data_IF_213159848372
#
_entry.id   IF_213159848372
#
_cell.length_a   1.000
_cell.length_b   1.000
_cell.length_c   1.000
_cell.angle_alpha   90.00
_cell.angle_beta   90.00
_cell.angle_gamma   90.00
#
_symmetry.space_group_name_H-M   'P 1'
#
loop_
_entity.id
_entity.type
_entity.pdbx_description
1 polymer ?
#
# COMPACT_ATOMS: atom_id res chain seq x y z
N UNK A 1 1.51 7.00 -27.50
CA UNK A 1 2.78 6.06 -26.71
C UNK A 1 2.27 5.98 -25.49
N UNK A 2 1.93 5.32 -24.66
CA UNK A 2 1.51 5.02 -23.40
C UNK A 2 2.66 5.02 -22.29
N UNK A 3 2.19 6.40 -21.25
CA UNK A 3 3.23 6.99 -20.12
C UNK A 3 3.05 5.79 -19.23
N UNK A 4 4.55 5.37 -18.86
CA UNK A 4 4.23 4.35 -17.16
C UNK A 4 4.60 4.33 -16.35
N UNK A 5 3.96 4.23 -15.65
CA UNK A 5 4.77 4.37 -13.92
C UNK A 5 6.44 3.94 -13.83
N UNK A 6 6.71 3.43 -14.88
CA UNK A 6 8.77 3.38 -14.65
C UNK A 6 8.99 4.79 -15.68
N UNK A 7 8.25 5.26 -16.21
CA UNK A 7 8.81 6.06 -17.13
C UNK A 7 8.60 7.80 -16.14
N UNK A 8 7.30 7.52 -15.41
CA UNK A 8 6.91 8.50 -14.10
C UNK A 8 7.90 8.62 -13.24
N UNK A 9 8.21 7.45 -12.66
CA UNK A 9 9.63 7.26 -11.67
C UNK A 9 10.52 7.83 -12.38
N UNK A 10 11.45 7.70 -12.87
CA UNK A 10 12.51 8.00 -13.37
C UNK A 10 12.18 9.33 -13.51
N UNK A 11 11.49 9.78 -14.00
CA UNK A 11 10.98 11.27 -14.61
C UNK A 11 10.64 12.53 -13.20
N UNK A 12 10.10 12.14 -12.77
CA UNK A 12 10.21 12.61 -11.22
C UNK A 12 10.90 12.71 -10.44
N UNK A 13 12.02 11.46 -10.62
CA UNK A 13 13.70 11.22 -10.06
C UNK A 13 14.11 12.54 -10.23
N UNK A 14 14.40 12.95 -11.43
CA UNK A 14 15.11 13.83 -12.32
C UNK A 14 14.20 15.01 -12.27
N UNK A 15 13.13 15.25 -11.87
CA UNK A 15 12.72 16.38 -11.55
C UNK A 15 11.86 17.12 -12.72
N UNK A 16 11.48 16.07 -14.10
CA UNK A 16 10.60 16.64 -14.98
C UNK A 16 8.89 17.15 -14.70
N UNK A 17 8.96 18.28 -15.28
CA UNK A 17 7.49 18.44 -15.07
C UNK A 17 6.38 17.44 -15.51
N UNK A 18 6.34 16.65 -16.97
CA UNK A 18 5.71 15.67 -17.47
C UNK A 18 5.61 14.30 -16.05
N UNK A 19 6.98 13.67 -15.51
CA UNK A 19 6.92 13.10 -14.65
C UNK A 19 5.37 13.72 -13.67
N UNK A 20 5.98 14.92 -12.89
CA UNK A 20 4.87 14.92 -11.67
C UNK A 20 3.92 15.32 -12.34
N UNK A 21 3.24 15.80 -13.27
CA UNK A 21 1.76 15.74 -13.89
C UNK A 21 1.55 14.83 -13.98
N UNK A 22 1.88 13.51 -14.30
CA UNK A 22 1.74 12.31 -14.67
C UNK A 22 1.26 11.92 -12.79
N UNK A 23 2.33 11.83 -12.21
CA UNK A 23 2.11 11.83 -10.74
C UNK A 23 0.67 12.22 -10.14
N UNK A 24 0.68 13.67 -10.19
CA UNK A 24 -0.32 14.14 -9.86
C UNK A 24 -1.61 13.64 -10.28
N UNK A 25 -1.62 13.71 -11.46
CA UNK A 25 -3.23 13.49 -12.30
C UNK A 25 -3.43 11.57 -11.95
N UNK A 26 -2.72 10.97 -12.44
CA UNK A 26 -2.96 9.10 -11.51
C UNK A 26 -2.75 8.94 -10.30
N UNK A 27 -2.34 9.46 -9.29
CA UNK A 27 -2.12 8.89 -7.99
C UNK A 27 -2.41 10.02 -6.91
N UNK A 28 -2.14 11.55 -7.16
CA UNK A 28 -3.67 12.22 -5.90
C UNK A 28 -5.00 11.37 -5.35
N UNK A 29 -5.60 10.88 -6.50
CA UNK A 29 -6.94 10.24 -6.67
C UNK A 29 -6.70 9.40 -5.38
N UNK A 30 -5.52 8.53 -5.66
CA UNK A 30 -5.04 7.13 -4.97
C UNK A 30 -4.48 7.93 -2.94
N UNK A 31 -3.95 8.52 -3.31
CA UNK A 31 -3.74 9.51 -2.01
C UNK A 31 -4.86 9.67 -1.33
N UNK A 32 -6.13 10.32 -2.11
CA UNK A 32 -6.76 11.06 -1.20
C UNK A 32 -7.88 9.50 -0.44
N UNK A 33 -8.00 8.41 -1.44
CA UNK A 33 -8.30 7.41 -1.13
C UNK A 33 -7.84 6.82 0.26
N UNK A 34 -6.59 6.51 0.54
CA UNK A 34 -5.54 6.25 1.08
C UNK A 34 -5.75 6.98 2.51
N UNK A 35 -5.97 8.36 2.66
CA UNK A 35 -6.06 9.07 3.49
C UNK A 35 -7.42 8.65 4.00
N UNK A 36 -8.38 8.85 3.87
CA UNK A 36 -9.65 8.64 3.99
C UNK A 36 -10.09 6.97 4.75
N UNK A 37 -9.07 6.24 3.85
CA UNK A 37 -8.73 4.80 4.79
C UNK A 37 -8.45 5.15 5.86
N UNK A 38 -7.24 5.91 6.11
CA UNK A 38 -5.93 5.62 7.17
C UNK A 38 -5.65 6.49 7.99
N UNK A 39 -6.13 7.68 7.82
CA UNK A 39 -6.05 8.64 8.47
C UNK A 39 -6.91 10.16 8.62
N UNK A 40 -6.19 10.84 8.31
CA UNK A 40 -6.63 12.17 7.74
C UNK A 40 -6.43 12.78 6.72
N UNK A 41 -7.71 12.94 6.08
CA UNK A 41 -7.77 13.63 4.97
C UNK A 41 -7.58 14.86 4.36
N UNK A 42 -7.31 16.04 5.77
CA UNK A 42 -6.73 16.84 5.58
C UNK A 42 -5.04 16.71 5.48
N UNK A 43 -4.79 16.13 5.82
CA UNK A 43 -2.90 15.37 5.29
C UNK A 43 -2.61 15.99 3.69
N UNK A 44 -3.35 15.98 2.86
CA UNK A 44 -2.93 15.16 1.53
C UNK A 44 -1.86 16.44 1.19
N UNK A 45 -2.01 17.59 1.09
CA UNK A 45 -1.00 18.27 0.90
C UNK A 45 0.51 18.15 1.37
N UNK A 46 0.20 18.00 2.45
CA UNK A 46 1.65 17.89 3.73
C UNK A 46 2.08 16.58 3.01
N UNK A 47 1.45 15.61 2.82
CA UNK A 47 2.07 14.04 2.13
C UNK A 47 2.63 14.60 0.95
N UNK A 48 2.03 15.22 0.02
CA UNK A 48 2.35 15.45 -1.64
C UNK A 48 3.59 15.89 -1.61
N UNK A 49 4.29 17.35 -0.38
CA UNK A 49 5.12 18.15 -0.21
C UNK A 49 6.16 17.19 0.20
N UNK A 50 5.98 16.51 1.02
CA UNK A 50 6.89 15.46 1.49
C UNK A 50 7.50 14.11 0.41
N UNK A 51 6.72 13.91 -0.19
CA UNK A 51 6.98 13.25 -1.46
C UNK A 51 7.95 13.87 -2.89
N UNK A 52 7.57 15.30 -2.41
CA UNK A 52 8.26 15.82 -3.54
C UNK A 52 9.58 16.55 -3.11
N UNK A 53 10.01 16.58 -1.50
CA UNK A 53 11.39 16.72 -0.99
C UNK A 53 12.11 15.68 -1.48
N UNK A 54 13.57 15.59 -2.14
CA UNK A 54 14.39 14.71 -2.73
C UNK A 54 14.44 13.86 -0.91
N UNK A 55 14.88 14.38 -0.04
CA UNK A 55 15.47 13.69 1.25
C UNK A 55 14.28 12.23 1.46
N UNK A 56 13.08 13.20 1.33
CA UNK A 56 11.85 12.19 1.52
C UNK A 56 11.01 11.64 0.35
N UNK A 57 11.73 11.78 -0.67
CA UNK A 57 10.96 11.28 -1.50
C UNK A 57 10.76 9.83 -2.21
N UNK A 58 9.40 9.01 -2.35
CA UNK A 58 9.92 8.05 -2.87
C UNK A 58 10.64 7.31 -3.97
N UNK A 59 10.85 8.05 -4.72
CA UNK A 59 11.66 8.17 -5.80
C UNK A 59 12.75 7.80 -5.90
N UNK A 60 13.36 8.61 -5.12
CA UNK A 60 14.88 8.38 -5.18
C UNK A 60 15.07 6.98 -3.96
N UNK A 61 13.94 6.39 -3.06
CA UNK A 61 14.49 5.10 -2.25
C UNK A 61 13.92 4.02 -3.40
N UNK A 62 13.35 4.49 -3.82
CA UNK A 62 12.74 2.99 -5.30
C UNK A 62 13.15 3.17 -6.25
N UNK A 63 13.79 1.97 -6.73
CA UNK A 63 13.74 1.55 -7.78
C UNK A 63 12.70 1.46 -9.03
N UNK A 64 12.68 1.74 -10.24
CA UNK A 64 11.45 2.09 -11.20
C UNK A 64 10.77 0.64 -11.61
N UNK A 65 9.76 0.23 -10.98
CA UNK A 65 9.11 -1.01 -10.69
C UNK A 65 7.45 -1.01 -11.23
N UNK A 66 6.99 -2.33 -11.25
CA UNK A 66 5.59 -2.28 -11.68
C UNK A 66 4.86 -1.50 -10.72
N UNK A 67 4.01 -1.42 -11.30
CA UNK A 67 2.62 -0.13 -10.71
C UNK A 67 2.51 -0.68 -9.63
N UNK A 68 2.01 -1.97 -9.27
CA UNK A 68 1.93 -2.91 -8.25
C UNK A 68 2.43 -2.79 -6.94
N UNK A 69 3.73 -2.60 -7.34
CA UNK A 69 5.03 -2.79 -6.54
C UNK A 69 4.89 -1.01 -5.76
N UNK A 70 5.11 0.24 -6.80
CA UNK A 70 4.86 1.13 -6.43
C UNK A 70 3.97 1.87 -5.62
N UNK A 71 2.68 1.15 -6.02
CA UNK A 71 1.25 1.96 -5.08
C UNK A 71 1.66 0.94 -3.65
N UNK A 72 2.14 -0.45 -3.27
CA UNK A 72 2.61 -1.00 -2.09
C UNK A 72 3.51 -0.15 -1.66
N UNK A 73 4.39 0.75 -2.45
CA UNK A 73 5.42 1.24 -1.26
C UNK A 73 5.00 2.77 -1.31
N UNK A 74 4.18 3.65 -2.06
CA UNK A 74 3.56 5.02 -1.49
C UNK A 74 2.57 4.99 -0.45
N UNK A 75 1.93 3.88 -0.17
CA UNK A 75 0.76 3.77 0.91
C UNK A 75 1.23 3.79 2.06
N UNK A 76 3.15 3.71 1.86
CA UNK A 76 4.08 3.06 3.50
C UNK A 76 4.37 4.84 3.18
N UNK A 77 4.74 5.50 2.18
CA UNK A 77 4.87 6.78 2.55
C UNK A 77 3.86 8.03 2.53
N UNK A 78 2.61 7.86 2.58
CA UNK A 78 1.34 8.41 2.78
C UNK A 78 1.40 8.11 4.34
N UNK A 79 1.55 6.77 4.73
CA UNK A 79 0.87 6.24 6.00
C UNK A 79 2.27 6.63 7.18
N UNK A 80 3.26 7.02 6.63
CA UNK A 80 4.47 7.90 7.58
C UNK A 80 4.01 9.45 7.72
N UNK A 81 3.37 10.01 7.17
CA UNK A 81 2.77 11.16 7.39
C UNK A 81 1.75 11.49 7.68
N UNK A 82 0.58 10.52 8.35
CA UNK A 82 -0.06 10.25 9.22
C UNK A 82 0.22 10.18 10.68
N UNK A 83 -0.45 11.00 11.70
CA UNK A 83 -0.79 10.46 13.28
C UNK A 83 -0.55 9.00 13.40
N UNK A 84 0.05 8.98 14.35
CA UNK A 84 0.01 7.22 14.56
C UNK A 84 -0.05 7.36 16.13
N UNK A 85 -1.63 6.95 16.00
CA UNK A 85 -2.11 7.01 17.75
C UNK A 85 -1.71 6.05 18.52
N UNK A 86 -1.60 5.95 19.50
CA UNK A 86 -1.09 4.97 20.59
C UNK A 86 -2.74 4.32 21.03
N UNK A 87 -2.16 2.77 21.11
CA UNK A 87 -2.98 1.81 21.20
C UNK A 87 -3.67 2.38 22.72
N UNK A 88 -5.21 1.76 22.85
CA UNK A 88 -5.28 1.96 24.32
C UNK A 88 -4.89 0.35 25.03
N UNK A 89 -4.98 -1.10 24.37
CA UNK A 89 -4.52 -1.71 24.72
C UNK A 89 -3.20 -2.30 23.49
N UNK A 90 -1.71 -2.51 23.98
CA UNK A 90 -0.58 -2.81 23.56
C UNK A 90 -0.62 -4.16 22.64
N UNK A 91 -0.50 -4.47 21.47
CA UNK A 91 -0.27 -5.57 20.94
C UNK A 91 0.99 -5.78 20.01
N UNK A 92 1.97 -6.34 20.61
CA UNK A 92 3.17 -6.25 19.73
C UNK A 92 3.21 -7.27 18.90
N UNK A 93 4.20 -7.49 18.29
CA UNK A 93 4.32 -8.66 16.89
C UNK A 93 4.78 -10.28 17.20
N UNK A 94 5.31 -10.06 18.30
CA UNK A 94 5.98 -11.24 18.79
C UNK A 94 4.77 -12.16 19.30
N UNK A 95 3.88 -11.56 20.16
CA UNK A 95 2.73 -12.04 21.00
C UNK A 95 1.50 -12.21 19.95
N UNK A 96 1.61 -11.13 18.57
CA UNK A 96 0.36 -12.03 17.84
C UNK A 96 1.15 -12.73 16.57
N UNK A 97 2.23 -13.00 16.48
CA UNK A 97 3.22 -14.15 15.59
C UNK A 97 3.06 -15.57 16.77
N UNK A 98 3.36 -15.57 17.76
CA UNK A 98 2.79 -16.52 18.76
C UNK A 98 1.57 -16.90 18.72
N UNK A 99 0.08 -16.17 18.83
CA UNK A 99 -1.03 -15.87 18.62
C UNK A 99 -1.05 -17.43 17.18
N UNK A 100 -0.91 -16.15 15.90
CA UNK A 100 -1.42 -17.41 14.82
C UNK A 100 -0.17 -18.09 14.29
N UNK A 101 0.77 -18.72 14.86
CA UNK A 101 1.37 -19.94 14.65
C UNK A 101 0.57 -21.19 14.03
N UNK A 102 -0.26 -21.37 14.59
CA UNK A 102 -1.44 -22.62 13.91
C UNK A 102 -1.89 -22.03 12.56
N UNK A 103 -1.74 -21.03 12.11
CA UNK A 103 -2.45 -20.50 11.17
C UNK A 103 -1.96 -20.75 9.53
N UNK A 104 -2.24 -21.09 8.63
CA UNK A 104 -2.00 -21.49 7.29
C UNK A 104 -1.37 -20.04 6.58
N UNK A 105 -0.46 -19.76 5.16
CA UNK A 105 -0.06 -18.62 4.79
C UNK A 105 -1.57 -18.18 4.77
N UNK A 106 -2.48 -18.60 4.03
CA UNK A 106 -3.58 -18.02 3.63
C UNK A 106 -4.52 -17.07 4.32
N UNK A 107 -4.29 -18.35 5.61
CA UNK A 107 -5.06 -17.94 7.50
C UNK A 107 -4.42 -16.40 7.32
N UNK A 108 -3.28 -16.22 7.59
CA UNK A 108 -2.21 -15.20 8.28
C UNK A 108 -2.66 -14.07 7.82
N UNK A 109 -2.73 -14.34 6.28
CA UNK A 109 -3.06 -13.21 5.16
C UNK A 109 -4.32 -12.50 5.24
N UNK A 110 -5.50 -13.37 5.40
CA UNK A 110 -6.46 -12.67 5.52
C UNK A 110 -6.65 -12.17 6.70
N UNK A 111 -5.91 -12.82 7.82
CA UNK A 111 -5.88 -12.04 9.20
C UNK A 111 -5.23 -10.53 9.39
N UNK A 112 -3.74 -10.82 8.57
CA UNK A 112 -3.28 -9.60 8.07
C UNK A 112 -3.69 -8.37 7.55
N UNK A 113 -4.49 -9.13 7.03
CA UNK A 113 -5.91 -7.90 6.14
C UNK A 113 -6.83 -6.89 7.32
N UNK A 114 -6.66 -7.49 7.82
CA UNK A 114 -7.82 -7.15 9.41
C UNK A 114 -7.10 -5.65 9.73
N UNK A 115 -5.88 -6.33 10.17
CA UNK A 115 -5.36 -4.73 11.13
C UNK A 115 -4.93 -3.99 9.65
N UNK A 116 -5.48 -4.18 8.25
CA UNK A 116 -5.41 -2.95 7.39
C UNK A 116 -6.92 -2.26 7.30
N UNK A 117 -7.64 -2.13 8.27
CA UNK A 117 -9.20 -2.24 8.30
C UNK A 117 -10.15 -2.50 7.16
N UNK A 118 -9.98 -3.53 6.29
CA UNK A 118 -10.66 -4.50 5.51
C UNK A 118 -11.55 -5.34 5.82
N UNK A 119 -12.99 -5.01 5.76
CA UNK A 119 -14.19 -5.77 5.91
C UNK A 119 -13.66 -7.56 5.54
N UNK A 120 -14.46 -8.23 6.09
CA UNK A 120 -14.61 -9.70 5.52
C UNK A 120 -14.83 -9.35 4.01
N UNK A 121 -16.10 -8.85 3.12
CA UNK A 121 -16.03 -8.99 1.50
C UNK A 121 -15.25 -8.17 0.75
N UNK A 122 -14.44 -7.20 1.69
CA UNK A 122 -13.15 -6.74 0.86
C UNK A 122 -12.26 -7.54 0.69
N UNK A 123 -11.69 -8.39 1.97
CA UNK A 123 -11.19 -9.26 1.62
C UNK A 123 -10.78 -10.43 0.85
N UNK A 124 -12.22 -10.97 0.96
CA UNK A 124 -12.65 -12.09 0.18
C UNK A 124 -12.19 -11.68 -1.25
N UNK A 125 -12.83 -10.39 -1.62
CA UNK A 125 -12.58 -9.83 -3.01
C UNK A 125 -11.18 -9.77 -3.34
N UNK A 126 -10.18 -9.27 -2.67
CA UNK A 126 -8.66 -9.14 -3.03
C UNK A 126 -7.68 -10.75 -2.89
N UNK A 127 -8.57 -11.55 -1.92
CA UNK A 127 -8.23 -12.75 -2.15
C UNK A 127 -8.52 -13.77 -2.87
N UNK A 128 -9.75 -13.74 -3.44
CA UNK A 128 -10.55 -14.38 -3.98
C UNK A 128 -11.13 -15.87 -3.33
N UNK A 129 -11.34 -15.06 -2.39
CA UNK A 129 -12.41 -16.35 -1.41
C UNK A 129 -13.64 -15.97 -0.82
N UNK A 130 -14.60 -16.73 -0.66
CA UNK A 130 -16.06 -16.45 -0.18
C UNK A 130 -15.55 -15.27 1.32
N UNK A 131 -16.30 -14.57 1.42
CA UNK A 131 -16.62 -13.33 2.81
C UNK A 131 -16.79 -14.50 4.05
N UNK A 132 -17.46 -15.32 3.70
CA UNK A 132 -18.14 -16.31 4.97
C UNK A 132 -16.47 -17.29 5.08
N UNK A 133 -15.71 -17.20 4.71
CA UNK A 133 -14.43 -18.22 4.83
C UNK A 133 -13.67 -17.07 5.54
N UNK A 134 -13.32 -15.95 5.53
CA UNK A 134 -12.60 -15.02 5.57
C UNK A 134 -13.37 -14.66 7.08
N UNK A 135 -14.42 -14.36 7.66
CA UNK A 135 -15.27 -14.50 8.63
C UNK A 135 -14.75 -15.73 9.51
N UNK A 136 -14.49 -16.73 9.26
CA UNK A 136 -14.24 -18.36 10.29
C UNK A 136 -13.02 -18.04 10.18
N UNK A 137 -12.14 -17.71 9.59
CA UNK A 137 -10.61 -17.63 9.45
C UNK A 137 -10.50 -16.63 10.76
N UNK A 138 -10.96 -14.94 10.75
CA UNK A 138 -11.18 -14.13 11.96
C UNK A 138 -11.81 -14.46 12.99
N UNK A 139 -12.50 -15.38 12.82
CA UNK A 139 -13.13 -15.76 14.49
C UNK A 139 -12.19 -17.30 14.85
N UNK A 140 -11.60 -17.97 13.95
CA UNK A 140 -10.41 -18.18 14.65
C UNK A 140 -9.37 -18.23 15.60
N UNK A 141 -9.27 -16.88 14.16
CA UNK A 141 -7.82 -15.86 14.75
C UNK A 141 -8.24 -15.17 16.29
N UNK A 142 -9.34 -14.58 16.47
CA UNK A 142 -9.79 -13.95 17.97
C UNK A 142 -9.42 -14.81 19.04
N UNK A 143 -10.05 -16.24 18.76
CA UNK A 143 -10.07 -17.25 19.97
C UNK A 143 -8.20 -17.44 20.21
N UNK A 144 -7.63 -17.74 19.17
CA UNK A 144 -6.18 -17.69 19.25
C UNK A 144 -5.69 -16.69 19.82
N UNK A 145 -5.93 -15.58 19.45
CA UNK A 145 -5.16 -13.93 20.25
C UNK A 145 -5.98 -13.82 21.48
N UNK A 146 -7.04 -14.23 22.01
CA UNK A 146 -7.76 -14.36 23.00
C UNK A 146 -6.57 -15.13 24.01
N UNK A 147 -5.90 -15.95 24.02
CA UNK A 147 -5.46 -16.84 24.36
C UNK A 147 -3.65 -16.50 24.63
N UNK A 148 -3.95 -15.52 24.41
CA UNK A 148 -2.54 -14.59 24.30
C UNK A 148 -2.08 -13.32 24.92
N UNK A 149 -3.57 -12.97 25.59
CA UNK A 149 -3.21 -11.46 25.45
C UNK A 149 -4.19 -11.45 26.99
N UNK A 150 -4.16 -10.24 28.38
CA UNK A 150 -5.00 -10.46 29.31
C UNK A 150 -5.90 -9.52 29.30
N UNK A 151 -5.77 -8.58 28.27
CA UNK A 151 -7.10 -7.88 28.19
C UNK A 151 -7.65 -8.12 26.73
N UNK A 152 -8.79 -8.54 26.40
CA UNK A 152 -9.56 -8.47 25.48
C UNK A 152 -10.46 -8.15 24.57
N UNK A 153 -10.04 -7.73 23.68
CA UNK A 153 -11.56 -6.86 22.80
C UNK A 153 -11.37 -7.20 21.47
N UNK A 154 -12.37 -7.14 20.43
CA UNK A 154 -13.08 -7.46 19.03
C UNK A 154 -12.23 -6.98 17.92
N UNK A 155 -11.82 -5.95 18.50
CA UNK A 155 -11.25 -4.71 17.47
C UNK A 155 -9.69 -4.43 17.50
N UNK A 156 -8.86 -5.51 18.50
CA UNK A 156 -7.71 -5.58 19.16
C UNK A 156 -6.35 -5.52 18.38
N UNK A 157 -6.43 -6.02 17.29
CA UNK A 157 -6.12 -6.52 16.10
C UNK A 157 -6.10 -5.36 15.20
N UNK A 158 -6.89 -4.85 14.51
CA UNK A 158 -7.42 -3.24 13.97
C UNK A 158 -6.44 -2.10 14.41
N UNK A 159 -6.74 -1.72 15.53
CA UNK A 159 -6.67 -0.77 16.38
C UNK A 159 -5.04 -0.89 16.48
N UNK A 160 -4.48 -2.18 16.53
CA UNK A 160 -3.20 -1.81 16.49
C UNK A 160 -2.38 -1.99 15.52
N UNK A 161 -3.34 -1.60 14.43
CA UNK A 161 -2.55 -2.64 13.07
C UNK A 161 -1.27 -2.22 12.19
N UNK A 162 -1.32 -0.85 12.52
CA UNK A 162 -0.89 0.23 12.17
C UNK A 162 1.00 0.22 13.09
N UNK A 163 0.95 -0.22 14.30
CA UNK A 163 2.26 -0.48 15.12
C UNK A 163 2.63 -1.65 14.55
N UNK A 164 1.64 -2.88 14.52
CA UNK A 164 2.08 -4.10 13.63
C UNK A 164 2.70 -3.92 12.70
N UNK A 165 2.02 -3.43 11.88
CA UNK A 165 2.97 -3.12 9.87
C UNK A 165 3.96 -2.67 10.66
N UNK A 166 4.15 -1.29 11.38
CA UNK A 166 5.87 -0.78 11.10
C UNK A 166 6.27 -1.88 12.06
N UNK A 167 6.35 -2.75 12.65
CA UNK A 167 7.09 -3.62 13.44
C UNK A 167 7.29 -4.50 12.46
N UNK A 168 6.12 -5.46 11.47
CA UNK A 168 6.51 -6.16 10.51
C UNK A 168 7.53 -5.36 9.52
N UNK A 169 7.96 -4.04 9.35
CA UNK A 169 8.28 -3.45 7.94
C UNK A 169 9.94 -3.66 8.70
N UNK A 170 9.99 -3.23 10.16
CA UNK A 170 11.43 -3.47 10.65
C UNK A 170 12.53 -4.79 10.66
N UNK A 171 11.24 -5.50 11.23
CA UNK A 171 11.57 -6.91 11.32
C UNK A 171 12.26 -7.72 9.78
N UNK A 172 12.40 -7.02 8.70
CA UNK A 172 13.03 -7.32 7.93
C UNK A 172 14.60 -7.96 7.77
N UNK A 173 14.97 -8.72 6.96
CA UNK A 173 16.11 -9.26 7.43
C UNK A 173 16.34 -9.68 5.51
N UNK A 174 18.00 -10.07 5.68
CA UNK A 174 18.88 -10.73 4.37
C UNK A 174 17.90 -11.23 3.45
N UNK A 175 17.30 -12.61 4.15
CA UNK A 175 16.57 -13.68 3.50
C UNK A 175 14.96 -12.96 2.92
N UNK A 176 14.94 -12.23 3.40
CA UNK A 176 13.30 -11.35 2.70
C UNK A 176 13.28 -11.92 1.17
N UNK A 177 12.28 -11.85 0.73
CA UNK A 177 11.93 -12.50 -0.64
C UNK A 177 11.97 -10.84 -1.73
N UNK A 178 12.18 -10.84 -2.86
CA UNK A 178 12.63 -9.44 -3.32
C UNK A 178 10.76 -9.76 -3.67
N UNK A 179 10.16 -8.17 -4.27
CA UNK A 179 9.07 -8.17 -4.64
C UNK A 179 8.67 -8.53 -6.20
N UNK A 180 9.55 -8.89 -7.19
CA UNK A 180 9.33 -10.05 -8.10
C UNK A 180 8.30 -11.45 -7.70
N UNK A 181 8.94 -12.30 -6.35
CA UNK A 181 8.48 -13.41 -6.29
C UNK A 181 7.54 -13.31 -6.11
N UNK A 182 6.51 -12.21 -4.81
CA UNK A 182 5.40 -12.09 -4.94
C UNK A 182 4.53 -11.70 -6.01
N UNK A 183 4.94 -10.90 -7.06
CA UNK A 183 4.34 -10.02 -8.05
C UNK A 183 4.23 -11.55 -9.04
N UNK A 184 5.16 -12.32 -9.48
CA UNK A 184 5.05 -13.35 -9.90
C UNK A 184 3.89 -14.43 -9.40
N UNK A 185 3.90 -14.57 -7.99
CA UNK A 185 2.60 -15.64 -7.58
C UNK A 185 1.11 -14.97 -7.91
N UNK A 186 1.32 -13.34 -8.02
CA UNK A 186 -0.25 -12.76 -7.81
C UNK A 186 -0.20 -12.82 -9.76
N UNK A 187 0.51 -13.07 -10.47
CA UNK A 187 0.21 -12.81 -11.62
C UNK A 187 0.11 -14.01 -11.93
N UNK A 188 0.44 -15.03 -11.56
CA UNK A 188 0.50 -16.62 -11.83
C UNK A 188 1.34 -16.69 -13.16
N UNK A 189 2.95 -16.44 -12.61
CA UNK A 189 3.79 -16.93 -14.04
C UNK A 189 5.09 -17.64 -12.63
N UNK A 190 4.36 -17.78 -11.46
CA UNK A 190 5.46 -18.78 -10.72
C UNK A 190 5.35 -20.29 -10.98
N UNK A 191 6.51 -20.87 -10.73
CA UNK A 191 6.42 -22.48 -10.74
C UNK A 191 5.58 -23.31 -9.85
N UNK A 192 5.16 -24.17 -9.76
CA UNK A 192 4.99 -24.74 -8.37
C UNK A 192 6.08 -24.80 -7.18
N UNK A 193 7.34 -25.30 -7.93
CA UNK A 193 8.39 -25.47 -6.46
C UNK A 193 8.96 -24.12 -6.03
N UNK A 194 8.70 -23.06 -7.38
CA UNK A 194 9.10 -21.61 -6.74
C UNK A 194 7.81 -20.70 -5.53
N UNK A 195 6.60 -21.30 -5.73
CA UNK A 195 5.12 -21.49 -5.00
C UNK A 195 5.55 -21.45 -3.34
N UNK A 196 6.07 -23.20 -3.12
CA UNK A 196 6.59 -23.85 -2.00
C UNK A 196 7.43 -23.21 -1.71
N UNK A 197 8.39 -22.49 -1.65
CA UNK A 197 9.44 -22.09 -1.42
C UNK A 197 9.19 -20.52 -1.14
N UNK A 198 8.35 -20.22 -1.90
CA UNK A 198 7.65 -19.05 -1.01
C UNK A 198 7.10 -18.89 -0.09
N UNK A 199 6.32 -19.77 0.00
CA UNK A 199 5.27 -20.33 1.42
C UNK A 199 6.37 -20.79 2.43
N UNK A 200 6.78 -21.71 2.89
CA UNK A 200 8.01 -21.82 3.80
C UNK A 200 8.67 -20.75 4.05
N UNK A 201 9.20 -19.89 3.51
CA UNK A 201 9.50 -18.35 4.21
C UNK A 201 8.40 -17.76 4.62
N UNK A 202 7.51 -17.10 3.77
CA UNK A 202 6.78 -16.20 4.49
C UNK A 202 5.78 -16.25 5.47
N UNK A 203 5.29 -17.75 5.21
CA UNK A 203 4.86 -19.10 6.62
C UNK A 203 5.33 -18.31 8.21
N UNK A 204 7.04 -17.62 8.09
CA UNK A 204 7.28 -17.60 9.19
C UNK A 204 7.81 -16.44 9.06
N UNK A 205 7.87 -15.30 8.35
CA UNK A 205 8.57 -14.12 8.19
C UNK A 205 7.00 -12.69 7.99
N UNK A 206 6.61 -12.64 8.85
CA UNK A 206 6.13 -10.98 9.03
C UNK A 206 5.74 -9.63 8.53
N UNK A 207 7.09 -9.64 8.09
CA UNK A 207 8.06 -8.63 7.18
C UNK A 207 7.26 -8.82 5.65
N UNK A 208 7.56 -10.19 5.01
CA UNK A 208 7.05 -11.08 4.06
C UNK A 208 4.98 -10.78 4.09
N UNK A 209 4.72 -11.27 5.16
CA UNK A 209 3.05 -11.30 4.99
C UNK A 209 2.88 -10.20 5.20
N UNK A 210 3.79 -9.35 5.49
CA UNK A 210 2.81 -7.62 5.70
C UNK A 210 3.08 -7.02 4.04
N UNK A 211 4.60 -7.38 3.90
CA UNK A 211 4.42 -7.34 2.26
C UNK A 211 3.76 -8.12 1.00
N UNK A 212 3.57 -8.48 1.55
CA UNK A 212 2.54 -9.63 0.52
C UNK A 212 1.05 -9.06 0.36
N UNK A 213 0.31 -8.89 1.42
CA UNK A 213 -0.53 -8.49 2.03
C UNK A 213 -0.96 -6.75 1.32
N UNK A 214 0.13 -6.13 1.64
CA UNK A 214 -0.24 -4.79 0.58
C UNK A 214 -0.29 -4.68 -1.03
N UNK A 215 0.49 -5.78 -1.43
CA UNK A 215 0.50 -6.02 -2.94
C UNK A 215 -0.77 -6.39 -3.37
N UNK A 216 -1.81 -7.48 -2.10
CA UNK A 216 -2.92 -8.21 -2.62
C UNK A 216 -3.81 -6.65 -2.29
N UNK A 217 -3.67 -5.99 -1.25
CA UNK A 217 -4.64 -4.41 -1.14
C UNK A 217 -4.80 -4.02 -2.62
N UNK A 218 -3.48 -3.81 -3.17
CA UNK A 218 -3.49 -2.69 -4.39
C UNK A 218 -4.54 -2.88 -5.07
N UNK A 219 -5.27 -4.15 -5.35
CA UNK A 219 -6.95 -4.24 -6.18
C UNK A 219 -7.40 -3.60 -5.65
N UNK A 220 -8.24 -3.72 -4.24
CA UNK A 220 -8.86 -2.06 -3.74
C UNK A 220 -8.35 -0.71 -3.55
N UNK A 221 -6.83 -0.68 -3.54
CA UNK A 221 -7.05 0.85 -3.62
C UNK A 221 -7.07 1.22 -4.79
N UNK A 222 -6.76 0.43 -6.17
CA UNK A 222 -7.06 1.48 -7.47
C UNK A 222 -9.10 0.96 -7.61
N UNK A 223 -9.33 0.34 -7.21
CA UNK A 223 -10.64 0.08 -7.26
C UNK A 223 -11.47 1.24 -7.57
N UNK A 224 -12.58 1.93 -8.63
CA UNK A 224 -13.01 3.21 -8.48
C UNK A 224 -12.11 4.79 -8.50
N UNK A 225 -10.66 4.27 -8.62
CA UNK A 225 -10.15 5.45 -8.55
C UNK A 225 -9.73 6.03 -10.05
N UNK A 226 -9.89 7.83 -10.19
CA UNK A 226 -10.23 8.14 -11.93
C UNK A 226 -9.24 9.35 -11.56
N UNK A 227 -8.44 9.11 -12.09
CA UNK A 227 -7.13 10.53 -13.02
C UNK A 227 -8.37 11.66 -12.64
N UNK A 228 -7.59 12.57 -12.21
CA UNK A 228 -7.83 14.02 -11.76
C UNK A 228 -7.66 14.76 -13.42
N UNK A 229 -8.78 15.41 -13.61
CA UNK A 229 -8.72 16.44 -14.40
C UNK A 229 -7.94 17.41 -14.91
N UNK A 230 -7.65 18.19 -15.46
CA UNK A 230 -6.70 19.23 -15.85
C UNK A 230 -6.59 20.48 -14.90
N UNK A 231 -7.98 20.55 -14.87
CA UNK A 231 -8.56 21.69 -13.79
C UNK A 231 -8.48 21.15 -12.27
N UNK A 232 -8.30 20.36 -11.72
CA UNK A 232 -7.85 19.66 -10.35
C UNK A 232 -6.50 19.41 -10.13
N UNK A 233 -6.24 19.17 -11.18
CA UNK A 233 -4.13 18.70 -11.19
C UNK A 233 -3.64 20.23 -11.25
N UNK A 234 -4.66 21.26 -11.23
CA UNK A 234 -3.73 23.03 -11.66
C UNK A 234 -3.30 22.94 -9.89
N UNK A 235 -4.41 23.24 -9.26
CA UNK A 235 -3.79 23.12 -7.71
C UNK A 235 -2.91 22.68 -7.34
N UNK A 236 -2.54 20.94 -7.04
CA UNK A 236 -1.68 20.30 -6.85
C UNK A 236 0.09 20.54 -7.59
N UNK A 237 -0.15 21.23 -8.89
CA UNK A 237 1.07 21.83 -9.78
C UNK A 237 1.83 22.95 -9.58
N UNK A 238 0.87 23.85 -9.09
CA UNK A 238 1.17 24.86 -8.10
C UNK A 238 1.87 24.68 -6.85
N UNK A 239 0.80 24.20 -6.14
CA UNK A 239 1.80 24.03 -4.67
C UNK A 239 3.07 23.17 -5.00
N UNK A 240 3.55 22.48 -5.76
CA UNK A 240 4.45 21.63 -6.10
C UNK A 240 5.84 22.66 -7.09
N UNK A 241 5.33 24.00 -7.46
CA UNK A 241 5.91 24.23 -8.01
C UNK A 241 6.11 23.89 -9.42
N UNK A 242 5.72 23.23 -10.21
CA UNK A 242 5.67 22.40 -11.36
C UNK A 242 5.16 23.36 -12.46
N UNK A 243 6.01 23.54 -13.28
CA UNK A 243 5.57 24.56 -14.14
C UNK A 243 5.82 23.50 -15.88
N UNK A 244 4.71 23.38 -16.22
CA UNK A 244 4.47 23.17 -17.94
C UNK A 244 5.03 24.20 -19.01
N UNK A 245 5.55 23.43 -20.04
CA UNK A 245 5.98 24.25 -21.06
C UNK A 245 4.77 24.91 -21.94
N UNK A 246 4.61 25.42 -22.18
CA UNK A 246 3.45 26.88 -22.65
C UNK A 246 3.22 26.00 -24.06
N UNK A 247 2.50 25.91 -24.14
CA UNK A 247 1.97 25.20 -25.85
C UNK A 247 2.29 25.92 -26.75
N UNK A 248 3.24 26.07 -27.76
CA UNK A 248 3.59 26.97 -28.84
C UNK A 248 1.95 27.63 -29.39
N UNK A 249 2.62 28.97 -29.74
CA UNK A 249 1.54 29.79 -30.05
C UNK A 249 0.40 29.49 -31.25
N UNK A 250 0.99 28.75 -31.90
CA UNK A 250 0.11 28.07 -33.20
C UNK A 250 -0.88 26.78 -32.70
N UNK A 251 -0.67 26.29 -31.13
CA UNK A 251 -1.79 25.27 -31.07
C UNK A 251 -2.35 25.94 -30.60
N UNK A 252 -2.43 27.11 -29.64
CA UNK A 252 -3.28 28.31 -29.01
C UNK A 252 -4.42 28.37 -30.00
N UNK A 253 -4.04 28.95 -31.24
CA UNK A 253 -4.55 29.43 -32.23
C UNK A 253 -5.61 28.70 -33.00
N UNK A 254 -5.12 27.47 -33.27
CA UNK A 254 -6.03 26.20 -33.90
C UNK A 254 -7.01 26.09 -32.82
N UNK A 255 -7.12 25.83 -31.31
CA UNK A 255 -7.97 25.90 -30.65
C UNK A 255 -9.17 26.38 -30.74
N UNK A 256 -9.53 27.42 -31.24
CA UNK A 256 -10.23 28.65 -31.00
C UNK A 256 -11.32 28.64 -32.64
N UNK A 257 -11.54 27.28 -32.86
CA UNK A 257 -12.21 27.20 -34.05
C UNK A 257 -13.44 25.94 -34.42
#
# INVERSE_FOLDING_TARGET
MIYTCYEMVQDCRANKPEGWSYFISNYVPLIRKLLAHYGDSAALERVLVAIHKPESSIFQSLEPAPERWFIAELRQKVLAETPLPAPEFALDLETAAAAFEPLTLVEKQAVWIQTMHYDAAETGAMMRMAPKTVEKIRERSEELLRGKVDAWRRNLLAENGRHLGQAAATSGGKDCLPAKVFLDILDGRTTWRGRETMEQHVLRCWHCIDHFSRMVEVVELIRGVQPLSAGEAAHFRELLGIELAKPPLWKRLMGRR
#
